data_IF_769568771311
#
_entry.id   IF_769568771311
#
_cell.length_a   1.000
_cell.length_b   1.000
_cell.length_c   1.000
_cell.angle_alpha   90.00
_cell.angle_beta   90.00
_cell.angle_gamma   90.00
#
_symmetry.space_group_name_H-M   'P 1'
#
loop_
_entity.id
_entity.type
_entity.pdbx_description
1 polymer ?
#
# COMPACT_ATOMS: atom_id res chain seq x y z
N UNK A 1 26.64 61.90 31.45
CA UNK A 1 27.04 60.30 32.44
C UNK A 1 25.54 60.18 32.65
N UNK A 2 24.93 58.78 32.57
CA UNK A 2 25.19 57.75 31.87
C UNK A 2 24.52 56.98 30.90
N UNK A 3 25.35 56.86 29.42
CA UNK A 3 24.47 56.02 28.34
C UNK A 3 24.48 54.77 28.78
N UNK A 4 23.27 54.16 28.74
CA UNK A 4 22.78 53.10 28.30
C UNK A 4 22.69 52.27 27.05
N UNK A 5 23.82 51.46 27.49
CA UNK A 5 24.27 50.26 26.51
C UNK A 5 23.67 49.34 26.75
N UNK A 6 23.64 49.07 25.14
CA UNK A 6 22.59 47.81 25.15
C UNK A 6 23.75 46.77 24.84
N UNK A 7 23.55 45.80 26.09
CA UNK A 7 24.62 44.41 25.86
C UNK A 7 23.88 43.19 24.66
N UNK A 8 24.93 43.49 23.92
CA UNK A 8 24.12 42.24 22.64
C UNK A 8 24.42 41.22 23.41
N UNK A 9 24.06 40.08 23.81
CA UNK A 9 24.24 39.04 23.65
C UNK A 9 25.12 38.13 23.14
N UNK A 10 26.33 37.89 23.23
CA UNK A 10 26.77 36.85 22.00
C UNK A 10 26.78 35.70 22.62
N UNK A 11 26.48 34.95 21.07
CA UNK A 11 25.94 33.91 21.11
C UNK A 11 27.15 32.81 21.70
N UNK A 12 26.83 31.88 22.33
CA UNK A 12 27.66 31.10 23.27
C UNK A 12 28.89 30.09 21.91
N UNK A 13 29.99 29.99 22.32
CA UNK A 13 31.25 29.83 21.53
C UNK A 13 30.93 28.60 21.10
N UNK A 14 30.72 28.16 20.25
CA UNK A 14 30.33 26.70 19.96
C UNK A 14 31.46 25.86 20.24
N UNK A 15 31.21 24.85 21.05
CA UNK A 15 32.61 23.81 21.67
C UNK A 15 32.32 22.56 20.20
N UNK A 16 33.57 22.22 20.33
CA UNK A 16 34.46 21.64 19.35
C UNK A 16 34.27 20.24 20.02
N UNK A 17 33.72 19.23 19.43
CA UNK A 17 33.87 17.67 19.82
C UNK A 17 35.01 17.52 21.05
N UNK A 18 34.34 16.06 21.93
CA UNK A 18 35.52 15.82 23.06
C UNK A 18 36.90 15.37 22.41
N UNK A 19 36.69 14.79 21.26
CA UNK A 19 37.80 14.48 20.78
C UNK A 19 38.99 15.03 19.69
N UNK A 20 38.15 15.64 19.14
CA UNK A 20 38.89 16.84 18.55
C UNK A 20 39.33 18.15 19.90
N UNK A 21 38.59 18.09 20.72
CA UNK A 21 39.05 18.91 22.08
C UNK A 21 40.36 18.58 22.89
N UNK A 22 40.16 16.93 22.92
CA UNK A 22 41.25 16.16 23.63
C UNK A 22 42.51 16.32 22.87
N UNK A 23 42.18 16.48 21.80
CA UNK A 23 43.58 15.90 20.60
C UNK A 23 44.07 17.91 20.16
N UNK A 24 43.43 18.70 20.71
CA UNK A 24 43.90 20.15 20.33
C UNK A 24 43.68 20.35 19.12
N UNK A 25 43.30 20.03 18.23
CA UNK A 25 42.82 20.23 16.55
C UNK A 25 41.27 20.77 16.39
N UNK A 26 41.59 22.06 15.38
CA UNK A 26 40.13 21.68 14.88
C UNK A 26 39.42 21.08 14.42
N UNK A 27 37.75 21.13 15.04
CA UNK A 27 36.35 20.33 14.84
C UNK A 27 35.79 20.88 13.80
N UNK A 28 35.50 19.88 12.77
CA UNK A 28 34.56 19.99 11.46
C UNK A 28 32.97 20.77 12.07
N UNK A 29 32.33 20.20 13.15
CA UNK A 29 31.21 20.95 14.15
C UNK A 29 30.18 20.11 13.07
N UNK A 30 30.37 19.49 12.25
CA UNK A 30 29.12 18.88 11.76
C UNK A 30 28.55 17.80 12.89
N UNK A 31 27.39 17.09 12.67
CA UNK A 31 26.34 16.08 13.57
C UNK A 31 26.00 15.09 13.44
N UNK A 32 26.01 14.15 13.19
CA UNK A 32 26.19 13.96 14.32
C UNK A 32 27.85 13.74 14.69
N UNK A 33 28.38 13.07 13.91
CA UNK A 33 29.97 13.60 13.78
C UNK A 33 31.19 14.12 13.31
N UNK A 34 31.33 15.05 13.42
CA UNK A 34 32.47 15.43 12.29
C UNK A 34 33.35 15.05 11.75
N UNK A 35 34.14 15.26 10.64
CA UNK A 35 34.40 14.68 8.86
C UNK A 35 35.98 14.16 9.51
N UNK A 36 36.67 14.65 10.32
CA UNK A 36 37.98 14.10 11.08
C UNK A 36 37.91 12.82 11.74
N UNK A 37 36.74 12.85 12.67
CA UNK A 37 36.49 12.00 13.53
C UNK A 37 35.86 10.66 12.50
N UNK A 38 35.02 10.80 11.44
CA UNK A 38 35.06 9.90 10.62
C UNK A 38 35.89 9.56 9.76
N UNK A 39 37.24 10.07 9.06
CA UNK A 39 38.11 10.16 8.39
C UNK A 39 39.05 9.25 9.55
N UNK A 40 38.91 9.73 10.91
CA UNK A 40 40.25 8.81 11.57
C UNK A 40 39.61 7.49 11.76
N UNK A 41 38.08 7.33 11.51
CA UNK A 41 37.69 6.32 12.68
C UNK A 41 37.74 5.99 13.90
N UNK A 42 36.98 7.52 14.31
CA UNK A 42 36.94 7.57 15.85
C UNK A 42 35.45 7.71 16.23
N UNK A 43 35.03 7.48 17.48
CA UNK A 43 34.01 7.95 18.34
C UNK A 43 33.86 9.38 18.69
N UNK A 44 32.91 10.41 17.64
CA UNK A 44 32.85 11.68 17.79
C UNK A 44 31.24 11.73 19.20
N UNK A 45 31.63 12.09 20.06
CA UNK A 45 30.77 12.94 21.13
C UNK A 45 30.92 14.47 21.69
N UNK A 46 29.74 14.97 21.17
CA UNK A 46 29.99 16.46 21.42
C UNK A 46 28.77 16.47 23.37
N UNK A 47 29.80 17.25 24.05
CA UNK A 47 29.43 17.01 24.98
C UNK A 47 28.21 17.86 25.37
N UNK A 48 26.52 16.81 25.65
CA UNK A 48 25.30 17.71 26.18
C UNK A 48 25.22 18.43 27.11
N UNK A 49 24.86 19.41 26.89
CA UNK A 49 24.73 19.58 28.59
C UNK A 49 23.51 19.50 29.15
N UNK A 50 23.49 18.89 30.25
CA UNK A 50 22.94 18.38 31.33
C UNK A 50 22.57 19.02 32.00
N UNK A 51 21.69 19.70 32.46
CA UNK A 51 21.02 20.69 33.55
C UNK A 51 21.15 19.53 35.26
N UNK A 52 21.42 19.98 35.96
CA UNK A 52 21.37 19.47 37.30
C UNK A 52 20.05 19.76 38.09
N UNK A 53 19.08 18.46 38.34
CA UNK A 53 17.97 18.32 38.77
C UNK A 53 17.67 19.05 40.08
N UNK A 54 16.50 19.87 40.36
CA UNK A 54 15.84 19.41 41.64
C UNK A 54 14.26 19.10 41.40
N UNK A 55 14.01 18.38 42.10
CA UNK A 55 12.53 18.19 42.97
C UNK A 55 11.54 18.69 42.56
N UNK A 56 10.59 17.72 42.20
CA UNK A 56 8.60 17.47 42.31
C UNK A 56 7.83 19.65 42.38
N UNK A 57 6.99 19.69 41.23
CA UNK A 57 5.80 19.65 41.73
C UNK A 57 4.59 19.61 40.07
N UNK A 58 3.57 18.66 40.67
CA UNK A 58 3.26 18.25 39.34
C UNK A 58 1.99 19.19 38.58
N UNK A 59 1.68 19.27 37.23
CA UNK A 59 0.57 19.31 36.31
C UNK A 59 0.69 19.64 35.14
N UNK A 60 -0.50 19.12 34.57
CA UNK A 60 -0.87 18.12 32.97
C UNK A 60 -0.63 19.03 31.28
N UNK A 61 -0.16 18.66 30.65
CA UNK A 61 0.03 18.93 29.29
C UNK A 61 -0.85 19.57 28.35
N UNK A 62 -0.62 20.77 27.77
CA UNK A 62 -0.71 21.03 26.74
C UNK A 62 -0.49 21.65 24.92
N UNK A 63 -0.16 21.18 24.57
CA UNK A 63 0.11 21.48 23.02
C UNK A 63 0.78 22.70 22.60
N UNK A 64 1.98 22.05 21.96
CA UNK A 64 2.51 23.41 21.08
C UNK A 64 3.12 23.35 19.34
N UNK A 65 2.63 23.82 18.73
CA UNK A 65 2.36 23.91 17.01
C UNK A 65 3.74 23.41 16.78
N UNK A 66 3.98 22.75 15.29
CA UNK A 66 5.11 22.24 14.65
C UNK A 66 4.62 23.46 13.76
N UNK A 67 6.03 24.10 13.01
CA UNK A 67 5.99 24.89 11.92
C UNK A 67 6.33 24.52 10.38
N UNK A 68 5.39 24.81 9.48
CA UNK A 68 5.56 24.89 8.37
C UNK A 68 6.93 25.56 7.91
N UNK A 69 6.96 24.48 6.24
CA UNK A 69 7.27 25.10 5.07
C UNK A 69 8.55 24.29 4.62
N UNK A 70 8.56 23.78 3.11
CA UNK A 70 9.32 24.05 2.09
C UNK A 70 8.66 23.94 0.74
N UNK A 71 8.45 25.01 -0.05
CA UNK A 71 8.14 24.64 -1.66
C UNK A 71 9.16 25.57 -2.00
N UNK A 72 9.62 25.00 -2.84
CA UNK A 72 10.49 26.37 -3.75
C UNK A 72 9.49 26.62 -5.48
N UNK A 73 9.07 27.82 -5.50
CA UNK A 73 8.86 28.42 -6.58
C UNK A 73 9.83 28.53 -7.45
N UNK A 74 9.78 28.36 -8.96
CA UNK A 74 10.02 28.41 -10.15
C UNK A 74 9.51 29.50 -10.74
N UNK A 75 10.36 31.03 -11.27
CA UNK A 75 9.98 32.02 -11.71
C UNK A 75 9.88 32.45 -13.23
N UNK A 76 8.73 32.58 -13.70
CA UNK A 76 8.94 33.17 -14.98
C UNK A 76 8.29 34.32 -15.76
N UNK A 77 8.74 35.61 -16.22
CA UNK A 77 8.47 36.54 -16.42
C UNK A 77 7.40 36.60 -18.07
N UNK A 78 6.90 37.29 -18.03
CA UNK A 78 6.22 37.79 -19.17
C UNK A 78 5.11 39.09 -19.09
N UNK A 79 5.36 40.18 -19.90
CA UNK A 79 3.85 41.33 -20.22
C UNK A 79 3.56 41.11 -21.41
N UNK A 80 2.36 41.20 -21.46
CA UNK A 80 1.85 41.52 -22.81
C UNK A 80 0.13 42.08 -22.99
N UNK A 81 0.38 43.62 -23.57
CA UNK A 81 -0.28 44.77 -23.61
C UNK A 81 -1.62 44.73 -24.28
N UNK A 82 -2.76 45.21 -23.79
CA UNK A 82 -3.67 45.28 -24.87
C UNK A 82 -3.44 45.75 -25.74
N UNK A 83 -4.36 45.94 -27.21
CA UNK A 83 -4.39 46.10 -28.18
C UNK A 83 -6.09 45.91 -28.74
N UNK A 84 -7.50 46.67 -28.63
CA UNK A 84 -8.51 46.48 -29.46
C UNK A 84 -8.23 46.59 -31.02
N UNK A 85 -8.23 45.95 -32.03
CA UNK A 85 -9.21 46.21 -33.12
C UNK A 85 -9.75 45.36 -34.13
N UNK A 86 -10.53 45.39 -34.31
CA UNK A 86 -12.21 44.56 -35.01
C UNK A 86 -11.93 44.61 -36.39
N UNK A 87 -11.77 43.75 -37.55
CA UNK A 87 -12.04 44.01 -38.95
C UNK A 87 -11.85 41.95 -39.27
N UNK A 88 -12.93 41.87 -40.55
CA UNK A 88 -14.01 40.91 -40.96
C UNK A 88 -13.67 39.43 -41.58
N UNK A 89 -13.98 38.63 -41.31
CA UNK A 89 -13.97 37.05 -41.48
C UNK A 89 -13.88 37.20 -43.32
N UNK A 90 -12.63 36.61 -44.01
CA UNK A 90 -12.54 35.41 -44.86
C UNK A 90 -13.59 34.27 -44.94
N UNK A 91 -14.78 33.08 -45.82
CA UNK A 91 -15.15 31.91 -45.34
C UNK A 91 -13.86 31.26 -45.86
N UNK A 92 -13.58 29.96 -45.67
CA UNK A 92 -13.25 28.74 -45.94
C UNK A 92 -13.83 27.76 -45.82
N UNK A 93 -13.34 26.70 -47.02
CA UNK A 93 -14.61 25.71 -47.87
C UNK A 93 -14.60 24.78 -46.39
N UNK A 94 -15.43 23.59 -46.30
CA UNK A 94 -15.37 22.91 -45.62
C UNK A 94 -14.02 21.72 -45.92
N UNK A 95 -13.57 21.28 -44.67
CA UNK A 95 -12.31 20.61 -44.53
C UNK A 95 -13.74 18.67 -44.36
N UNK A 96 -13.19 18.19 -44.93
CA UNK A 96 -13.76 16.48 -45.05
C UNK A 96 -13.05 16.16 -43.63
N UNK A 97 -14.36 15.81 -43.27
CA UNK A 97 -14.04 15.06 -41.61
C UNK A 97 -13.17 13.75 -42.14
N UNK A 98 -11.76 13.27 -41.31
CA UNK A 98 -11.23 12.23 -41.56
C UNK A 98 -12.27 11.88 -40.25
N UNK A 99 -13.03 10.50 -41.18
CA UNK A 99 -13.64 9.58 -40.08
C UNK A 99 -12.43 8.52 -39.27
N UNK A 100 -11.93 9.55 -38.05
CA UNK A 100 -11.57 8.35 -37.08
C UNK A 100 -12.09 6.73 -37.49
N UNK A 101 -11.94 5.86 -37.42
CA UNK A 101 -12.81 4.36 -37.28
C UNK A 101 -12.70 4.05 -36.20
N UNK A 102 -13.81 4.31 -35.56
CA UNK A 102 -14.83 4.23 -34.39
C UNK A 102 -14.53 2.87 -34.52
N UNK A 103 -13.34 2.26 -33.04
CA UNK A 103 -13.53 1.08 -32.75
C UNK A 103 -14.39 0.14 -32.52
N UNK A 104 -14.71 -1.12 -33.33
CA UNK A 104 -15.88 -1.56 -33.26
C UNK A 104 -16.11 -1.93 -31.54
N UNK A 105 -17.56 -2.81 -30.79
CA UNK A 105 -18.04 -2.51 -29.84
C UNK A 105 -17.42 -3.20 -29.26
N UNK A 106 -16.47 -2.84 -27.86
CA UNK A 106 -16.33 -3.33 -27.04
C UNK A 106 -16.90 -5.09 -26.60
N UNK A 107 -16.02 -5.87 -26.46
CA UNK A 107 -15.93 -7.09 -26.17
C UNK A 107 -16.55 -7.11 -24.97
N UNK A 108 -17.77 -7.38 -24.61
CA UNK A 108 -18.39 -6.88 -23.02
C UNK A 108 -18.26 -7.86 -22.37
N UNK A 109 -17.17 -7.93 -21.30
CA UNK A 109 -16.44 -8.66 -20.29
C UNK A 109 -17.94 -9.57 -19.15
N UNK A 110 -18.08 -11.05 -19.73
CA UNK A 110 -18.87 -11.88 -19.16
C UNK A 110 -18.36 -12.41 -18.27
N UNK A 111 -18.68 -12.62 -16.72
CA UNK A 111 -18.02 -12.92 -15.53
C UNK A 111 -19.18 -13.66 -14.88
N UNK A 112 -20.59 -14.53 -15.65
CA UNK A 112 -21.18 -15.46 -15.58
C UNK A 112 -20.96 -16.51 -15.14
N UNK A 113 -19.62 -17.20 -15.65
CA UNK A 113 -18.92 -18.29 -16.14
C UNK A 113 -17.69 -18.16 -15.34
N UNK A 114 -16.87 -18.01 -14.56
CA UNK A 114 -15.39 -17.74 -13.69
C UNK A 114 -15.03 -19.67 -13.15
N UNK A 115 -14.36 -20.01 -14.25
CA UNK A 115 -13.25 -20.90 -13.78
C UNK A 115 -12.57 -20.96 -12.92
N UNK A 116 -12.45 -20.67 -11.89
CA UNK A 116 -11.97 -21.18 -10.68
C UNK A 116 -11.99 -22.55 -9.92
N UNK A 117 -10.72 -22.90 -9.48
CA UNK A 117 -10.53 -23.86 -8.60
C UNK A 117 -10.51 -23.51 -7.27
N UNK A 118 -11.62 -24.38 -6.23
CA UNK A 118 -11.47 -23.86 -4.79
C UNK A 118 -10.25 -24.43 -3.89
N UNK A 119 -10.04 -23.41 -3.03
CA UNK A 119 -8.70 -23.26 -2.36
C UNK A 119 -8.83 -24.22 -1.37
N UNK A 120 -8.64 -25.65 -1.17
CA UNK A 120 -7.92 -26.85 -0.25
C UNK A 120 -8.04 -26.35 1.03
N UNK A 121 -8.24 -26.21 2.17
CA UNK A 121 -8.00 -25.90 3.24
C UNK A 121 -8.59 -24.01 3.40
N UNK A 122 -9.49 -23.44 2.59
CA UNK A 122 -9.92 -22.42 3.14
C UNK A 122 -10.23 -21.82 4.38
N UNK A 123 -10.62 -22.59 5.25
CA UNK A 123 -10.87 -22.66 6.28
C UNK A 123 -9.84 -22.17 7.54
N UNK A 124 -8.46 -22.58 7.09
CA UNK A 124 -7.55 -21.99 7.95
C UNK A 124 -7.42 -20.45 7.55
N UNK A 125 -7.52 -20.07 6.74
CA UNK A 125 -7.83 -18.37 6.15
C UNK A 125 -8.65 -17.91 7.26
N UNK A 126 -9.77 -18.86 7.76
CA UNK A 126 -10.68 -18.34 8.82
C UNK A 126 -10.36 -18.27 10.25
N UNK A 127 -9.83 -19.54 10.33
CA UNK A 127 -9.15 -19.75 11.52
C UNK A 127 -7.68 -19.37 12.42
N UNK A 128 -7.25 -18.81 11.40
CA UNK A 128 -5.99 -17.86 11.32
C UNK A 128 -6.31 -16.99 13.20
N UNK A 129 -6.87 -16.11 13.08
CA UNK A 129 -7.12 -15.38 14.57
C UNK A 129 -6.98 -15.75 15.54
N UNK A 130 -7.31 -17.10 15.35
CA UNK A 130 -7.29 -18.25 16.77
C UNK A 130 -5.88 -18.46 17.29
N UNK A 131 -5.03 -18.51 16.09
CA UNK A 131 -3.47 -19.04 16.40
C UNK A 131 -2.68 -18.18 17.29
N UNK A 132 -2.67 -16.87 17.70
CA UNK A 132 -2.14 -16.70 18.41
C UNK A 132 -2.25 -16.59 20.05
N UNK A 133 -3.68 -17.44 20.33
CA UNK A 133 -4.33 -17.90 21.49
C UNK A 133 -4.21 -18.90 21.54
N UNK A 134 -4.67 -19.98 20.68
CA UNK A 134 -4.40 -21.63 21.12
C UNK A 134 -2.97 -21.83 21.20
N UNK A 135 -2.40 -22.06 22.04
CA UNK A 135 -1.26 -23.02 22.33
C UNK A 135 -1.28 -24.33 22.13
N UNK A 136 -1.09 -24.60 21.00
CA UNK A 136 -1.21 -25.57 19.89
C UNK A 136 -0.08 -25.97 19.34
N UNK A 137 0.60 -27.64 20.57
CA UNK A 137 1.18 -28.74 20.19
C UNK A 137 0.77 -29.09 18.99
N UNK A 138 1.46 -28.88 17.67
CA UNK A 138 1.31 -29.66 16.82
C UNK A 138 1.87 -28.98 15.51
N UNK A 139 1.76 -27.78 15.13
CA UNK A 139 2.05 -27.28 13.77
C UNK A 139 3.33 -26.06 14.31
N UNK A 140 4.49 -26.08 13.31
CA UNK A 140 5.87 -25.15 14.00
C UNK A 140 5.04 -24.03 12.79
N UNK A 141 4.55 -22.93 13.92
CA UNK A 141 4.02 -21.56 13.08
C UNK A 141 5.49 -20.84 13.10
N UNK A 142 5.74 -20.41 11.97
CA UNK A 142 6.83 -19.42 11.82
C UNK A 142 6.51 -17.95 12.13
N UNK A 143 7.32 -17.54 13.11
CA UNK A 143 7.03 -16.30 13.60
C UNK A 143 7.34 -15.28 12.33
N UNK A 144 6.94 -14.37 11.93
CA UNK A 144 7.06 -12.83 10.96
C UNK A 144 7.60 -11.82 11.88
N UNK A 145 9.17 -11.85 12.29
CA UNK A 145 9.70 -10.79 12.88
C UNK A 145 9.93 -9.26 12.26
N UNK A 146 8.94 -9.03 12.48
CA UNK A 146 9.08 -7.15 11.52
C UNK A 146 10.00 -6.38 12.01
N UNK A 147 11.08 -5.90 11.33
CA UNK A 147 12.04 -4.73 11.93
C UNK A 147 10.52 -3.62 11.57
N UNK A 148 10.92 -2.28 13.24
CA UNK A 148 9.49 -1.15 12.60
C UNK A 148 9.90 -0.62 10.98
N UNK A 149 10.91 -0.45 10.74
CA UNK A 149 11.18 0.16 9.50
C UNK A 149 10.21 -0.56 8.85
N UNK A 150 10.24 -1.98 8.39
CA UNK A 150 9.32 -2.88 7.44
C UNK A 150 7.79 -2.26 7.55
N UNK A 151 7.36 -2.33 8.91
CA UNK A 151 6.16 -1.83 9.23
C UNK A 151 5.86 -1.09 9.08
N UNK A 152 6.59 0.35 9.12
CA UNK A 152 6.41 1.64 8.57
C UNK A 152 6.14 1.92 6.81
N UNK A 153 6.95 0.91 6.32
CA UNK A 153 7.20 1.47 5.17
C UNK A 153 5.75 0.59 4.79
N UNK A 154 5.14 -0.09 5.41
CA UNK A 154 4.03 -1.33 5.19
C UNK A 154 3.32 0.21 5.23
N UNK A 155 2.74 0.73 6.74
CA UNK A 155 2.01 1.61 6.42
C UNK A 155 1.97 2.86 5.86
N UNK A 156 2.57 3.26 5.54
CA UNK A 156 3.24 4.37 4.94
C UNK A 156 2.50 3.68 2.96
N UNK A 157 2.74 2.80 2.43
CA UNK A 157 2.35 2.53 1.13
C UNK A 157 0.63 2.22 1.24
N UNK A 158 0.25 1.32 2.32
CA UNK A 158 -1.20 0.94 2.32
C UNK A 158 -2.21 2.37 2.44
N UNK A 159 -1.24 3.17 3.17
CA UNK A 159 -1.94 4.54 3.51
C UNK A 159 -2.34 4.87 1.98
N UNK A 160 -1.62 4.50 0.98
CA UNK A 160 -1.86 5.52 0.10
C UNK A 160 -3.21 4.92 -0.93
N UNK A 161 -3.98 3.96 -0.40
CA UNK A 161 -4.82 3.03 -1.66
C UNK A 161 -5.75 4.14 -1.25
N UNK A 162 -6.64 4.72 -0.33
CA UNK A 162 -7.98 4.64 -0.16
C UNK A 162 -7.83 6.35 -0.73
N UNK A 163 -6.54 7.08 -1.05
CA UNK A 163 -6.27 8.54 -1.26
C UNK A 163 -6.36 8.38 -2.70
N UNK A 164 -5.69 7.36 -3.29
CA UNK A 164 -5.47 6.77 -4.62
C UNK A 164 -7.15 7.52 -5.58
N UNK A 165 -7.76 6.11 -4.54
CA UNK A 165 -9.39 6.21 -5.31
C UNK A 165 -10.00 7.66 -5.42
N UNK A 166 -9.36 8.43 -4.08
CA UNK A 166 -10.06 9.82 -3.95
C UNK A 166 -9.76 10.80 -4.56
N UNK A 167 -8.64 10.40 -5.69
CA UNK A 167 -8.26 10.67 -7.06
C UNK A 167 -8.42 9.73 -7.90
N UNK A 168 -9.40 9.53 -8.38
CA UNK A 168 -10.01 8.46 -9.24
C UNK A 168 -8.56 7.25 -9.89
N UNK A 169 -8.19 7.28 -9.06
CA UNK A 169 -6.78 5.72 -9.20
C UNK A 169 -7.27 4.90 -8.37
N UNK A 170 -7.47 3.54 -9.19
CA UNK A 170 -7.61 2.46 -8.71
C UNK A 170 -6.43 1.70 -7.97
N UNK A 171 -6.89 1.75 -6.78
CA UNK A 171 -6.03 0.21 -5.94
C UNK A 171 -5.14 -0.51 -6.76
N UNK A 172 -3.90 -1.11 -6.13
CA UNK A 172 -3.49 -2.27 -6.62
C UNK A 172 -4.31 -3.37 -6.45
N UNK A 173 -5.07 -3.82 -5.54
CA UNK A 173 -5.92 -4.66 -5.72
C UNK A 173 -7.54 -5.10 -5.80
N UNK A 174 -7.62 -3.77 -7.07
CA UNK A 174 -8.93 -3.76 -7.36
C UNK A 174 -8.33 -4.03 -9.11
N UNK A 175 -9.58 -4.81 -10.30
CA UNK A 175 -8.82 -4.39 -11.52
C UNK A 175 -9.62 -3.38 -12.02
N UNK A 176 -8.69 -2.63 -13.10
CA UNK A 176 -9.89 -1.33 -13.84
C UNK A 176 -10.78 -1.94 -14.20
N UNK A 177 -11.08 -2.88 -14.90
CA UNK A 177 -12.45 -3.62 -15.40
C UNK A 177 -13.33 -3.74 -14.12
N UNK A 178 -13.25 -3.63 -12.77
CA UNK A 178 -14.14 -3.53 -12.03
C UNK A 178 -14.79 -2.48 -11.82
N UNK A 179 -14.16 -1.23 -12.60
CA UNK A 179 -14.83 0.10 -12.12
C UNK A 179 -16.18 0.05 -13.40
N UNK A 180 -15.57 -0.52 -14.98
CA UNK A 180 -16.92 -0.42 -15.90
C UNK A 180 -18.15 -1.81 -15.92
N UNK A 181 -17.37 -2.96 -14.76
CA UNK A 181 -18.76 -3.50 -14.32
C UNK A 181 -19.78 -3.35 -13.60
N UNK A 182 -20.13 -2.08 -12.72
CA UNK A 182 -20.77 -1.79 -12.14
C UNK A 182 -20.88 -2.19 -10.54
N UNK A 183 -19.98 -2.70 -10.24
CA UNK A 183 -20.34 -3.20 -8.64
C UNK A 183 -20.54 -2.74 -7.64
N UNK A 184 -21.98 -2.18 -7.22
CA UNK A 184 -22.58 -1.15 -6.14
C UNK A 184 -21.79 -1.36 -5.27
N UNK A 185 -20.98 -2.17 -4.56
CA UNK A 185 -20.00 -2.13 -2.89
C UNK A 185 -19.16 -1.17 -3.86
N UNK A 186 -18.57 -1.36 -4.53
CA UNK A 186 -17.31 -0.42 -5.30
C UNK A 186 -17.69 0.90 -5.46
N UNK A 187 -18.35 1.19 -6.10
CA UNK A 187 -19.20 2.39 -6.50
C UNK A 187 -19.68 2.94 -5.23
N UNK A 188 -20.47 2.74 -4.39
CA UNK A 188 -20.21 3.55 -2.98
C UNK A 188 -18.77 3.50 -2.07
N UNK A 189 -17.81 2.50 -2.16
CA UNK A 189 -16.77 2.70 -1.66
C UNK A 189 -16.31 3.99 -2.31
N UNK A 190 -16.00 4.35 -3.59
CA UNK A 190 -15.04 5.51 -3.70
C UNK A 190 -16.09 6.63 -3.63
N UNK A 191 -17.09 6.55 -3.83
CA UNK A 191 -18.16 7.81 -3.05
C UNK A 191 -18.25 8.19 -1.55
N UNK A 192 -17.87 6.81 -0.18
CA UNK A 192 -17.57 7.41 0.75
C UNK A 192 -16.24 7.29 1.08
N UNK A 193 -14.94 6.79 0.29
CA UNK A 193 -13.98 7.47 0.41
C UNK A 193 -13.39 8.81 -0.22
N UNK A 194 -14.20 9.40 -0.86
CA UNK A 194 -13.97 10.75 -1.17
C UNK A 194 -14.87 11.67 -0.22
N UNK A 195 -16.03 11.21 0.08
CA UNK A 195 -16.58 12.08 1.56
C UNK A 195 -15.60 12.01 2.75
N UNK A 196 -15.33 10.45 3.16
CA UNK A 196 -13.98 10.38 3.73
C UNK A 196 -13.08 11.80 3.70
N UNK A 197 -12.26 12.02 3.06
CA UNK A 197 -11.45 12.79 2.52
C UNK A 197 -11.77 14.07 2.24
N UNK A 198 -13.08 14.73 2.34
CA UNK A 198 -13.22 15.98 1.64
C UNK A 198 -14.54 16.33 2.69
N UNK A 199 -14.78 15.74 3.90
CA UNK A 199 -15.70 15.59 4.98
C UNK A 199 -15.56 17.40 5.01
N UNK A 200 -16.70 17.68 5.46
CA UNK A 200 -16.68 19.01 6.18
C UNK A 200 -16.45 19.60 7.65
N UNK A 201 -16.07 20.06 8.10
CA UNK A 201 -15.50 20.40 9.33
C UNK A 201 -16.79 19.95 10.75
N UNK A 202 -16.88 19.64 11.12
CA UNK A 202 -18.40 19.04 12.45
C UNK A 202 -18.98 17.92 11.78
N UNK A 203 -18.95 17.18 10.17
CA UNK A 203 -19.63 16.20 9.82
C UNK A 203 -18.55 14.90 10.42
N UNK A 204 -17.98 14.60 11.00
CA UNK A 204 -16.87 13.91 10.92
C UNK A 204 -17.49 12.16 11.43
N UNK A 205 -19.16 12.55 12.76
CA UNK A 205 -19.48 11.77 12.96
C UNK A 205 -20.39 11.21 12.20
N UNK A 206 -21.01 11.75 11.29
CA UNK A 206 -21.91 11.42 10.47
C UNK A 206 -21.53 10.72 8.94
N UNK A 207 -20.20 11.12 8.96
CA UNK A 207 -19.27 10.51 7.26
C UNK A 207 -18.85 9.05 8.46
N UNK A 208 -18.83 9.01 9.46
CA UNK A 208 -17.99 8.17 10.43
C UNK A 208 -19.08 6.57 10.46
N UNK A 209 -20.77 7.22 10.80
CA UNK A 209 -21.71 6.63 10.96
C UNK A 209 -22.05 5.78 9.86
N UNK A 210 -22.20 6.79 8.54
CA UNK A 210 -21.96 6.46 7.15
C UNK A 210 -20.92 5.25 6.63
N UNK A 211 -20.09 5.26 6.77
CA UNK A 211 -19.02 4.17 6.96
C UNK A 211 -19.22 3.32 7.39
N UNK A 212 -19.72 2.93 8.46
CA UNK A 212 -20.06 2.31 9.84
C UNK A 212 -20.74 0.99 9.34
N UNK A 213 -22.21 2.28 9.01
CA UNK A 213 -23.58 1.40 8.25
C UNK A 213 -22.95 0.46 6.90
N UNK A 214 -22.25 0.82 6.22
CA UNK A 214 -21.87 0.48 4.74
C UNK A 214 -21.30 -0.88 5.08
N UNK A 215 -20.21 -0.66 6.05
CA UNK A 215 -19.41 -1.87 6.66
C UNK A 215 -20.43 -2.75 7.09
N UNK A 216 -21.43 -2.75 7.88
CA UNK A 216 -21.80 -3.67 8.69
C UNK A 216 -23.03 -4.17 7.24
N UNK A 217 -23.50 -3.38 6.11
CA UNK A 217 -24.22 -3.65 5.25
C UNK A 217 -23.91 -4.76 4.57
N UNK A 218 -22.21 -4.69 4.04
CA UNK A 218 -21.00 -5.83 3.59
C UNK A 218 -20.88 -6.40 4.22
N UNK A 219 -20.49 -7.00 5.34
CA UNK A 219 -20.07 -7.59 6.80
C UNK A 219 -22.11 -8.64 6.41
N UNK A 220 -22.85 -8.47 6.70
CA UNK A 220 -23.88 -9.04 6.54
C UNK A 220 -24.79 -9.23 5.34
N UNK A 221 -24.28 -8.93 4.42
CA UNK A 221 -25.20 -8.92 3.01
C UNK A 221 -24.82 -10.22 2.50
N UNK A 222 -25.76 -10.87 2.05
CA UNK A 222 -25.54 -12.12 1.38
C UNK A 222 -25.35 -11.64 -0.03
N UNK A 223 -23.95 -11.50 -0.37
CA UNK A 223 -23.62 -11.65 -2.05
C UNK A 223 -23.09 -12.89 -2.61
N UNK A 224 -23.99 -13.20 -3.87
CA UNK A 224 -24.20 -14.84 -4.29
C UNK A 224 -23.20 -14.49 -5.56
N UNK A 225 -22.18 -15.16 -5.92
CA UNK A 225 -21.34 -14.56 -6.89
C UNK A 225 -19.52 -14.44 -6.59
N UNK A 226 -18.84 -14.73 -7.19
CA UNK A 226 -17.30 -14.81 -6.88
C UNK A 226 -16.62 -13.29 -7.24
N UNK A 227 -17.54 -12.92 -8.09
CA UNK A 227 -17.31 -11.41 -8.16
C UNK A 227 -18.10 -10.27 -7.25
N UNK A 228 -19.07 -10.22 -7.08
CA UNK A 228 -19.71 -9.28 -5.97
C UNK A 228 -18.87 -9.43 -4.17
N UNK A 229 -18.75 -11.25 -3.90
CA UNK A 229 -17.84 -10.95 -2.99
C UNK A 229 -16.32 -10.55 -3.28
N UNK A 230 -16.13 -10.79 -3.84
CA UNK A 230 -14.66 -9.82 -3.94
C UNK A 230 -14.86 -8.50 -4.21
N UNK A 231 -15.54 -7.39 -4.78
CA UNK A 231 -15.93 -6.42 -4.32
C UNK A 231 -15.98 -6.18 -3.18
N UNK A 232 -16.97 -6.79 -2.67
CA UNK A 232 -17.73 -6.45 -1.12
C UNK A 232 -16.30 -6.54 -0.52
N UNK A 233 -15.05 -7.44 -0.23
CA UNK A 233 -14.14 -7.99 0.56
C UNK A 233 -13.08 -6.61 -0.26
N UNK A 234 -13.13 -6.46 -0.97
CA UNK A 234 -12.46 -4.90 -1.92
C UNK A 234 -12.82 -3.54 -1.16
N UNK A 235 -13.98 -3.78 -0.92
CA UNK A 235 -13.88 -2.05 -0.48
C UNK A 235 -14.52 -2.08 1.37
N UNK A 236 -14.32 -3.46 1.51
CA UNK A 236 -14.77 -3.56 3.16
C UNK A 236 -12.86 -3.65 3.78
N UNK A 237 -12.24 -3.76 3.02
CA UNK A 237 -10.65 -3.59 3.39
C UNK A 237 -10.21 -2.20 3.07
N UNK A 238 -10.32 -1.53 2.05
CA UNK A 238 -10.33 -0.34 2.05
C UNK A 238 -11.27 1.02 2.74
N UNK A 239 -12.02 0.25 3.73
CA UNK A 239 -12.99 1.07 4.58
C UNK A 239 -11.62 0.63 5.82
N UNK A 240 -11.37 -0.43 6.18
CA UNK A 240 -10.24 -0.74 7.07
C UNK A 240 -8.90 0.16 6.89
N UNK A 241 -8.32 -0.05 5.44
CA UNK A 241 -6.91 0.51 5.20
C UNK A 241 -7.10 2.21 5.97
N UNK A 242 -8.45 2.55 4.94
CA UNK A 242 -8.78 4.44 5.11
C UNK A 242 -9.16 4.58 7.07
N UNK A 243 -9.67 4.20 7.51
CA UNK A 243 -10.14 4.47 8.80
C UNK A 243 -8.52 4.25 10.35
N UNK A 244 -8.21 2.79 9.95
CA UNK A 244 -6.82 2.68 10.50
C UNK A 244 -6.10 3.85 10.20
N UNK A 245 -5.47 4.57 9.42
CA UNK A 245 -4.37 4.79 8.71
C UNK A 245 -4.71 6.64 8.87
N UNK A 246 -6.02 6.83 8.48
CA UNK A 246 -6.87 8.70 8.67
C UNK A 246 -7.81 8.54 9.48
N UNK A 247 -7.89 8.11 10.61
CA UNK A 247 -8.86 7.75 12.18
C UNK A 247 -9.64 9.03 12.30
N UNK A 248 -10.80 8.88 12.85
CA UNK A 248 -11.65 10.25 12.92
C UNK A 248 -11.15 9.83 14.47
N UNK A 249 -10.99 11.34 14.52
CA UNK A 249 -10.90 11.72 16.70
C UNK A 249 -12.08 10.93 16.94
N UNK A 250 -11.37 9.77 18.21
CA UNK A 250 -13.36 9.28 19.31
C UNK A 250 -13.86 8.25 18.57
N UNK A 251 -13.74 8.24 17.25
CA UNK A 251 -14.37 6.74 16.72
C UNK A 251 -13.76 5.90 15.86
N UNK A 252 -13.01 4.68 16.85
CA UNK A 252 -12.62 3.51 16.52
C UNK A 252 -13.09 2.90 15.51
N UNK A 253 -13.56 2.83 14.00
CA UNK A 253 -14.35 2.25 13.45
C UNK A 253 -13.31 0.38 13.09
N UNK A 254 -12.27 0.56 13.75
CA UNK A 254 -11.02 -0.84 13.01
C UNK A 254 -10.93 -1.18 14.46
N UNK A 255 -11.06 -2.35 14.64
CA UNK A 255 -10.72 -3.01 16.11
C UNK A 255 -10.61 -4.36 15.89
N UNK A 256 -10.28 -5.68 16.43
CA UNK A 256 -10.50 -6.86 16.31
C UNK A 256 -11.68 -7.69 15.96
N UNK A 257 -12.93 -6.87 15.86
CA UNK A 257 -14.25 -7.64 15.60
C UNK A 257 -14.16 -7.19 14.18
N UNK A 258 -14.01 -5.82 13.52
CA UNK A 258 -13.39 -5.56 12.32
C UNK A 258 -12.45 -6.19 11.25
N UNK A 259 -11.54 -6.82 12.47
CA UNK A 259 -10.66 -7.50 11.13
C UNK A 259 -10.88 -8.76 11.32
N UNK A 260 -11.91 -9.51 12.21
CA UNK A 260 -12.16 -11.06 12.48
C UNK A 260 -13.17 -10.75 11.02
N UNK A 261 -14.03 -9.89 10.56
CA UNK A 261 -14.78 -10.04 10.00
C UNK A 261 -14.33 -9.83 8.70
N UNK A 262 -13.32 -8.60 8.34
CA UNK A 262 -12.72 -8.68 7.23
C UNK A 262 -11.76 -10.08 6.61
N UNK A 263 -11.63 -10.67 7.99
CA UNK A 263 -10.59 -12.21 7.85
C UNK A 263 -11.85 -13.41 7.25
N UNK A 264 -13.06 -13.80 7.87
CA UNK A 264 -14.33 -13.92 7.15
C UNK A 264 -14.18 -13.84 5.71
N UNK A 265 -14.47 -12.24 5.63
CA UNK A 265 -14.87 -12.11 3.85
C UNK A 265 -14.19 -12.80 3.18
N UNK A 266 -12.47 -12.52 3.47
CA UNK A 266 -11.43 -13.15 3.07
C UNK A 266 -11.42 -14.62 2.85
N UNK A 267 -11.93 -15.56 4.19
CA UNK A 267 -12.41 -16.90 3.47
C UNK A 267 -13.09 -17.01 2.20
N UNK A 268 -14.55 -16.35 2.27
CA UNK A 268 -15.75 -16.30 1.56
C UNK A 268 -15.31 -16.57 -0.01
N UNK A 269 -14.16 -15.06 -0.21
CA UNK A 269 -13.56 -14.69 -1.06
C UNK A 269 -12.95 -15.66 -1.36
N UNK A 270 -12.46 -16.43 -0.82
CA UNK A 270 -11.19 -17.72 -0.93
C UNK A 270 -11.65 -19.09 -1.38
N UNK A 271 -13.09 -19.27 -0.85
CA UNK A 271 -13.66 -20.49 -0.81
C UNK A 271 -14.07 -20.79 -2.76
N UNK A 272 -14.10 -20.13 -2.99
CA UNK A 272 -14.37 -20.02 -4.71
C UNK A 272 -13.04 -20.05 -5.53
N UNK A 273 -12.32 -20.27 -4.70
CA UNK A 273 -10.87 -20.04 -5.23
C UNK A 273 -9.62 -19.00 -5.90
N UNK A 274 -8.64 -18.99 -5.73
CA UNK A 274 -7.45 -17.79 -6.11
C UNK A 274 -6.35 -18.12 -7.26
N UNK A 275 -7.38 -19.46 -8.08
CA UNK A 275 -6.03 -19.93 -9.02
C UNK A 275 -7.64 -20.21 -10.51
N UNK A 276 -7.11 -20.15 -11.23
CA UNK A 276 -8.10 -20.29 -12.70
C UNK A 276 -7.70 -22.07 -12.84
N UNK A 277 -8.36 -22.85 -13.25
CA UNK A 277 -8.04 -24.13 -14.08
C UNK A 277 -6.95 -24.17 -15.21
N UNK A 278 -7.15 -23.40 -16.02
CA UNK A 278 -5.83 -23.25 -16.70
C UNK A 278 -4.58 -22.46 -16.58
N UNK A 279 -4.73 -21.72 -15.47
CA UNK A 279 -3.58 -21.19 -14.66
C UNK A 279 -2.64 -22.78 -14.20
N UNK A 280 -3.56 -23.19 -13.38
CA UNK A 280 -3.00 -24.59 -13.08
C UNK A 280 -2.43 -25.54 -14.16
N UNK A 281 -2.94 -25.28 -15.49
CA UNK A 281 -2.52 -26.56 -16.80
C UNK A 281 -1.24 -25.99 -17.59
N UNK A 282 -0.50 -24.46 -16.95
CA UNK A 282 -0.06 -23.45 -17.57
C UNK A 282 -0.42 -23.27 -19.46
N UNK A 283 -1.55 -23.10 -19.12
CA UNK A 283 -2.29 -22.69 -20.51
C UNK A 283 -2.99 -21.00 -19.87
N UNK A 284 -3.54 -20.61 -21.42
CA UNK A 284 -4.37 -19.04 -20.98
C UNK A 284 -5.76 -19.44 -20.30
N UNK A 285 -6.16 -18.85 -19.60
CA UNK A 285 -7.63 -18.68 -19.10
C UNK A 285 -8.05 -17.58 -20.00
N UNK A 286 -9.86 -17.66 -19.60
CA UNK A 286 -10.26 -16.71 -19.91
C UNK A 286 -10.04 -15.25 -19.04
N UNK A 287 -10.32 -14.30 -19.73
CA UNK A 287 -9.84 -12.84 -19.46
C UNK A 287 -10.43 -12.95 -18.11
N UNK A 288 -11.52 -13.24 -17.94
CA UNK A 288 -12.94 -12.66 -16.90
C UNK A 288 -12.15 -13.82 -15.64
N UNK A 289 -11.93 -14.96 -15.57
CA UNK A 289 -11.86 -16.11 -15.02
C UNK A 289 -9.97 -15.47 -14.32
N UNK A 290 -8.96 -14.92 -15.34
CA UNK A 290 -8.16 -14.55 -14.91
C UNK A 290 -8.37 -13.29 -13.89
N UNK A 291 -8.87 -12.45 -14.57
CA UNK A 291 -8.99 -11.14 -13.74
C UNK A 291 -9.59 -11.05 -12.19
N UNK A 292 -10.52 -12.24 -12.15
CA UNK A 292 -11.10 -12.31 -10.67
C UNK A 292 -10.44 -13.63 -10.37
N UNK A 293 -9.38 -14.21 -10.52
CA UNK A 293 -8.21 -15.13 -9.71
C UNK A 293 -6.95 -13.88 -9.13
N UNK A 294 -6.79 -13.31 -10.08
CA UNK A 294 -5.56 -12.02 -9.82
C UNK A 294 -6.44 -11.54 -8.82
N UNK A 295 -7.23 -10.30 -9.21
CA UNK A 295 -8.03 -9.74 -8.40
C UNK A 295 -7.94 -10.09 -6.94
N UNK A 296 -8.52 -11.22 -7.05
CA UNK A 296 -8.96 -11.98 -4.99
C UNK A 296 -7.45 -12.43 -4.45
N UNK A 297 -6.40 -12.83 -5.54
CA UNK A 297 -5.17 -12.95 -5.03
C UNK A 297 -4.00 -11.87 -4.51
N UNK A 298 -4.79 -10.82 -5.12
CA UNK A 298 -3.54 -9.20 -4.60
C UNK A 298 -4.86 -8.70 -4.01
N UNK A 299 -6.10 -8.96 -3.48
CA UNK A 299 -7.02 -8.34 -1.99
C UNK A 299 -6.25 -9.04 -0.93
N UNK A 300 -5.92 -10.73 -1.57
CA UNK A 300 -5.64 -11.89 -0.20
C UNK A 300 -4.70 -10.50 0.55
N UNK A 301 -3.41 -10.51 -0.36
CA UNK A 301 -1.86 -9.91 -0.26
C UNK A 301 -2.31 -8.74 0.47
N UNK A 302 -3.28 -7.74 0.10
CA UNK A 302 -3.32 -6.68 0.84
C UNK A 302 -3.77 -6.56 1.67
N UNK A 303 -4.48 -7.88 2.03
CA UNK A 303 -5.75 -7.91 3.42
C UNK A 303 -4.33 -8.46 4.25
N UNK A 304 -3.27 -9.54 4.24
CA UNK A 304 -2.62 -9.57 5.16
C UNK A 304 -1.59 -9.20 5.43
N UNK A 305 -0.81 -8.14 4.42
CA UNK A 305 -0.53 -7.01 4.46
C UNK A 305 -1.06 -5.76 6.17
N UNK A 306 -2.06 -5.39 5.84
CA UNK A 306 -2.65 -4.74 6.87
C UNK A 306 -2.92 -5.38 7.94
N UNK A 307 -3.34 -6.83 8.12
CA UNK A 307 -3.12 -7.62 9.34
C UNK A 307 -2.12 -7.62 10.23
N UNK A 308 -0.59 -7.59 9.63
CA UNK A 308 0.38 -7.44 9.74
C UNK A 308 0.79 -6.51 10.93
N UNK A 309 0.11 -5.67 9.97
CA UNK A 309 0.81 -3.96 10.74
C UNK A 309 -0.59 -4.03 11.59
N UNK A 310 -1.56 -4.17 11.77
CA UNK A 310 -2.39 -4.34 12.90
C UNK A 310 -2.01 -5.03 14.54
N UNK A 311 -1.88 -6.37 14.04
CA UNK A 311 -1.39 -7.21 14.93
C UNK A 311 -0.02 -6.81 15.31
N UNK A 312 0.95 -6.34 15.01
CA UNK A 312 2.16 -5.53 15.41
C UNK A 312 2.02 -4.70 16.11
N UNK A 313 1.11 -3.53 15.77
CA UNK A 313 0.72 -2.30 16.75
C UNK A 313 -0.07 -2.83 17.94
N UNK A 314 -0.78 -3.78 17.83
CA UNK A 314 -1.90 -4.36 19.12
C UNK A 314 -0.43 -5.35 19.72
N UNK A 315 0.82 -5.03 19.48
CA UNK A 315 1.47 -6.57 20.35
C UNK A 315 1.16 -7.67 20.01
N UNK A 316 0.10 -8.17 18.74
CA UNK A 316 -0.03 -9.71 18.26
C UNK A 316 0.70 -10.43 17.73
N UNK A 317 1.14 -11.27 17.77
CA UNK A 317 2.46 -12.20 17.45
C UNK A 317 2.17 -12.39 15.59
N UNK A 318 2.94 -11.87 14.64
CA UNK A 318 2.61 -12.30 13.27
C UNK A 318 2.91 -13.89 12.95
N UNK A 319 2.51 -14.54 12.22
CA UNK A 319 2.86 -16.04 11.90
C UNK A 319 2.93 -15.76 10.14
N UNK A 320 3.40 -17.20 9.80
CA UNK A 320 4.04 -17.14 7.93
C UNK A 320 2.07 -17.44 7.69
N UNK A 321 2.00 -17.02 6.46
CA UNK A 321 0.86 -17.34 5.97
C UNK A 321 0.61 -18.59 5.14
N UNK A 322 0.79 -19.95 5.95
CA UNK A 322 1.10 -21.63 5.75
C UNK A 322 0.13 -21.58 4.36
N UNK A 323 -1.20 -21.19 4.85
CA UNK A 323 -2.23 -21.52 4.51
C UNK A 323 -2.28 -21.12 2.39
N UNK A 324 -1.64 -19.73 2.49
CA UNK A 324 -0.94 -18.95 1.29
C UNK A 324 0.16 -19.96 0.51
N UNK A 325 0.51 -21.05 0.86
CA UNK A 325 1.36 -21.58 0.24
C UNK A 325 1.85 -21.62 -1.50
N UNK A 326 0.99 -22.19 -1.78
CA UNK A 326 0.02 -22.61 -2.95
C UNK A 326 -0.32 -21.65 -3.69
N UNK A 327 -0.18 -20.63 -3.72
CA UNK A 327 -0.97 -19.11 -4.13
C UNK A 327 0.18 -18.31 -5.20
N UNK A 328 0.07 -18.37 -6.71
CA UNK A 328 1.24 -17.11 -7.61
C UNK A 328 0.69 -15.98 -6.77
N UNK A 329 2.59 -15.50 -6.74
CA UNK A 329 2.40 -13.91 -6.50
C UNK A 329 1.70 -13.12 -7.95
N UNK A 330 1.27 -12.06 -7.34
CA UNK A 330 0.96 -11.07 -8.63
C UNK A 330 1.59 -11.46 -10.27
N UNK A 331 1.03 -11.38 -10.84
CA UNK A 331 1.21 -11.43 -12.73
C UNK A 331 2.06 -10.01 -12.88
N UNK A 332 2.59 -10.32 -14.02
CA UNK A 332 3.34 -8.94 -15.02
C UNK A 332 2.46 -7.43 -14.64
N UNK A 333 3.23 -7.01 -14.32
CA UNK A 333 2.22 -5.70 -14.78
C UNK A 333 1.57 -4.98 -16.07
N UNK A 334 2.09 -5.52 -16.92
CA UNK A 334 1.26 -5.52 -18.29
C UNK A 334 0.54 -6.51 -18.47
N UNK A 335 0.11 -7.89 -17.96
CA UNK A 335 -1.07 -8.42 -18.22
C UNK A 335 -1.90 -7.89 -17.12
N UNK A 336 -1.62 -7.21 -16.29
CA UNK A 336 -2.37 -6.61 -14.95
C UNK A 336 -2.85 -5.06 -15.11
N UNK A 337 -2.20 -4.35 -16.46
CA UNK A 337 -3.18 -2.72 -16.82
C UNK A 337 -3.32 -3.11 -18.19
N UNK A 338 -3.70 -4.50 -18.74
CA UNK A 338 -4.09 -4.67 -19.71
C UNK A 338 -5.22 -3.89 -20.31
N UNK A 339 -5.86 -3.21 -21.65
CA UNK A 339 -7.24 -2.35 -21.57
C UNK A 339 -8.07 -3.13 -22.77
N UNK A 340 -7.31 -4.33 -22.91
CA UNK A 340 -8.61 -5.04 -24.33
C UNK A 340 -7.90 -6.10 -23.95
N UNK A 341 -8.99 -7.29 -24.63
CA UNK A 341 -9.20 -8.72 -24.55
C UNK A 341 -7.25 -9.15 -24.92
N UNK A 342 -7.97 -7.82 -26.54
CA UNK A 342 -6.20 -8.41 -27.40
C UNK A 342 -5.25 -8.24 -26.95
N UNK A 343 -5.07 -7.02 -25.76
CA UNK A 343 -3.94 -6.49 -25.51
C UNK A 343 -3.49 -7.68 -24.41
N UNK A 344 -4.89 -8.07 -23.62
CA UNK A 344 -4.21 -8.92 -22.24
C UNK A 344 -4.05 -10.49 -22.83
N UNK A 345 -4.68 -10.81 -24.34
CA UNK A 345 -3.92 -12.15 -24.88
C UNK A 345 -2.59 -12.21 -25.04
N UNK A 346 -2.33 -11.42 -25.96
CA UNK A 346 -0.81 -11.08 -26.25
C UNK A 346 0.23 -10.75 -25.35
N UNK A 347 -0.01 -10.17 -24.25
CA UNK A 347 0.82 -9.92 -22.59
C UNK A 347 0.95 -11.43 -22.33
N UNK A 348 -0.17 -12.28 -22.20
CA UNK A 348 -0.26 -13.46 -21.64
C UNK A 348 0.58 -14.56 -21.74
N UNK A 349 -0.28 -14.33 -23.48
CA UNK A 349 1.15 -15.39 -24.60
C UNK A 349 2.72 -15.15 -23.90
N UNK A 350 2.95 -13.90 -24.01
CA UNK A 350 4.43 -13.46 -23.97
C UNK A 350 4.77 -14.26 -22.37
N UNK A 351 4.28 -13.58 -21.13
CA UNK A 351 4.24 -14.52 -19.88
C UNK A 351 4.21 -15.84 -19.73
N UNK A 352 3.13 -16.60 -20.72
CA UNK A 352 3.32 -18.59 -20.15
C UNK A 352 4.79 -18.77 -21.18
N UNK A 353 5.78 -17.81 -22.26
CA UNK A 353 6.27 -17.96 -23.03
C UNK A 353 7.72 -17.58 -22.30
N UNK A 354 7.85 -16.75 -21.16
CA UNK A 354 8.66 -16.08 -20.24
C UNK A 354 8.72 -17.32 -19.06
N UNK A 355 7.69 -18.08 -19.06
CA UNK A 355 7.37 -18.86 -17.51
C UNK A 355 7.30 -20.42 -17.87
N UNK A 356 7.90 -20.97 -18.59
CA UNK A 356 7.82 -22.65 -19.20
C UNK A 356 8.12 -23.31 -17.72
N UNK A 357 8.22 -23.51 -16.91
CA UNK A 357 8.42 -23.90 -15.68
C UNK A 357 6.86 -23.11 -14.48
N UNK A 358 6.01 -22.52 -15.12
CA UNK A 358 4.98 -22.14 -14.38
C UNK A 358 5.58 -20.96 -13.46
N UNK A 359 4.02 -20.41 -13.12
CA UNK A 359 4.25 -18.89 -12.47
C UNK A 359 4.91 -18.84 -11.32
N UNK A 360 5.57 -17.85 -10.81
CA UNK A 360 5.84 -17.94 -9.32
C UNK A 360 4.86 -17.98 -7.99
N UNK A 361 4.89 -19.02 -7.06
CA UNK A 361 4.54 -18.92 -5.96
C UNK A 361 4.95 -18.33 -5.37
N UNK A 362 3.99 -17.69 -3.73
CA UNK A 362 4.17 -16.68 -2.95
C UNK A 362 5.22 -17.17 -2.19
N UNK A 363 5.22 -18.46 -1.78
CA UNK A 363 6.29 -19.09 -1.15
C UNK A 363 7.11 -19.50 -1.53
N UNK A 364 7.75 -19.04 -2.73
CA UNK A 364 9.11 -19.04 -3.40
C UNK A 364 9.78 -17.73 -2.97
N UNK A 365 9.20 -16.80 -2.18
CA UNK A 365 9.63 -15.43 -1.28
C UNK A 365 9.46 -15.81 0.00
N UNK A 366 9.65 -17.59 0.60
CA UNK A 366 10.09 -16.98 1.87
C UNK A 366 10.57 -17.94 2.03
N UNK A 367 11.46 -17.72 3.57
CA UNK A 367 12.65 -18.92 3.59
C UNK A 367 12.05 -20.41 3.65
N UNK A 368 13.37 -20.99 3.05
CA UNK A 368 13.39 -22.59 2.81
C UNK A 368 14.75 -23.17 2.56
N UNK A 369 14.93 -24.25 2.38
CA UNK A 369 16.36 -24.73 2.30
C UNK A 369 16.66 -24.17 0.66
N UNK A 370 15.85 -24.16 -0.12
CA UNK A 370 16.42 -23.65 -1.89
C UNK A 370 16.28 -21.96 -1.56
N UNK A 371 16.32 -21.55 -0.40
CA UNK A 371 16.28 -19.77 -0.39
C UNK A 371 18.30 -19.26 -1.07
N UNK A 372 18.82 -18.90 -1.62
CA UNK A 372 20.18 -18.47 -2.14
C UNK A 372 20.15 -19.52 -3.08
N UNK A 373 19.42 -20.26 -3.72
CA UNK A 373 19.81 -21.40 -4.73
C UNK A 373 19.86 -20.67 -6.32
N UNK A 374 20.48 -21.04 -7.01
CA UNK A 374 20.74 -20.15 -8.24
C UNK A 374 19.72 -20.50 -9.02
N UNK A 375 18.68 -21.75 -9.37
CA UNK A 375 17.30 -22.07 -9.54
C UNK A 375 16.33 -20.62 -9.19
N UNK A 376 16.35 -20.56 -7.94
CA UNK A 376 15.50 -19.46 -7.13
C UNK A 376 15.40 -18.20 -7.11
N UNK A 377 16.87 -17.95 -7.16
CA UNK A 377 17.05 -16.20 -7.19
C UNK A 377 16.82 -15.69 -9.07
N UNK A 378 17.02 -16.99 -9.93
CA UNK A 378 16.89 -16.70 -11.66
C UNK A 378 15.27 -16.44 -11.66
N UNK A 379 14.21 -17.26 -11.04
CA UNK A 379 13.22 -17.40 -10.80
C UNK A 379 12.97 -15.69 -10.44
N UNK A 380 13.02 -15.33 -9.14
CA UNK A 380 12.39 -14.50 -8.31
C UNK A 380 13.00 -13.05 -9.13
N UNK A 381 14.31 -13.27 -10.00
CA UNK A 381 14.33 -11.86 -10.91
C UNK A 381 13.83 -11.40 -11.80
N UNK A 382 13.44 -13.12 -12.73
CA UNK A 382 12.98 -13.09 -13.74
C UNK A 382 10.93 -11.70 -13.38
N UNK A 383 10.75 -12.59 -12.46
CA UNK A 383 9.69 -12.14 -11.78
C UNK A 383 9.69 -10.76 -11.24
N UNK A 384 10.83 -10.11 -10.70
CA UNK A 384 10.94 -8.71 -9.59
C UNK A 384 11.08 -7.47 -11.31
N UNK A 385 11.82 -8.29 -12.42
CA UNK A 385 11.89 -7.55 -13.34
C UNK A 385 10.54 -7.06 -14.39
N UNK A 386 9.80 -7.66 -14.22
CA UNK A 386 8.34 -7.68 -14.58
C UNK A 386 6.82 -7.32 -13.83
N UNK A 387 7.08 -7.52 -12.38
CA UNK A 387 5.90 -6.89 -11.55
C UNK A 387 5.88 -5.38 -11.17
N UNK A 388 4.43 -5.20 -11.12
CA UNK A 388 4.44 -4.24 -10.86
C UNK A 388 4.85 -3.39 -9.45
N UNK A 389 4.00 -2.08 -8.97
CA UNK A 389 4.81 -1.50 -7.51
C UNK A 389 4.39 -2.44 -6.51
N UNK A 390 3.06 -2.82 -6.47
CA UNK A 390 2.23 -3.70 -5.49
C UNK A 390 3.13 -4.99 -5.76
N UNK A 391 4.10 -5.80 -6.70
CA UNK A 391 4.27 -7.00 -6.46
C UNK A 391 6.17 -6.65 -5.67
N UNK A 392 6.43 -5.37 -6.32
CA UNK A 392 7.68 -5.04 -5.37
C UNK A 392 7.65 -4.96 -4.20
N UNK A 393 6.29 -4.39 -3.92
CA UNK A 393 6.01 -3.90 -2.26
C UNK A 393 5.90 -5.18 -1.35
N UNK A 394 5.32 -6.56 -2.46
CA UNK A 394 5.44 -7.78 -1.48
C UNK A 394 7.02 -8.25 -1.72
N UNK A 395 7.78 -8.36 -2.33
CA UNK A 395 9.01 -8.92 -2.93
C UNK A 395 9.73 -8.14 -1.49
N UNK A 396 9.55 -6.81 -1.35
CA UNK A 396 10.55 -5.96 -0.18
C UNK A 396 10.24 -6.42 1.14
N UNK A 397 8.63 -7.06 1.36
CA UNK A 397 8.72 -7.30 2.70
C UNK A 397 8.90 -8.30 2.88
N UNK A 398 8.87 -9.25 1.74
CA UNK A 398 9.14 -11.27 2.17
C UNK A 398 10.41 -10.97 1.93
N UNK A 399 11.40 -10.35 1.32
CA UNK A 399 13.13 -10.01 1.37
C UNK A 399 13.48 -9.55 3.42
N UNK A 400 12.86 -8.37 3.61
CA UNK A 400 12.75 -8.19 5.01
C UNK A 400 12.93 -9.31 6.06
N UNK A 401 11.91 -9.96 5.59
CA UNK A 401 11.60 -11.45 6.38
C UNK A 401 12.25 -12.47 6.70
N UNK A 402 12.67 -12.69 5.21
CA UNK A 402 13.15 -14.21 5.11
C UNK A 402 14.72 -14.02 4.49
N UNK A 403 15.20 -13.12 3.96
CA UNK A 403 16.53 -12.80 2.94
C UNK A 403 16.02 -13.26 1.80
N UNK A 404 16.98 -13.02 0.67
CA UNK A 404 17.11 -13.18 -0.55
C UNK A 404 17.98 -14.30 -0.92
#
# INVERSE_FOLDING_TARGET
MPTTRTQRSTPSRKKSCLQCAKSKVRCGLERPSCQRCVASNRRCTYATEVPPSPTIRAAAPASIATPASLSTAFTEPSDVTVVSEREPLPTLPPLTQVQVPVQAPDETLNFASVDLVPLAGADQIRDRWLRPFLAVTGQQEVPKAFHPYTLQYMSCVLRTYPKQMASDSVPPFIHPTQMTTGHVALANCYSLVRLWHHRAAGSEAIVADTVQREMDRLAHGQTSGDTEQLAALQAYLTYCIMAYFSPISGIPLVNDATMVTLQEMAFCAAQGGLVSTAELAGSRPAWESWIVASAKRRAMFAFYLLSSVYNADNNVPNFLAEELRGVFAPDAKRVWEARSREEWEREYARHLALWPDGPLKISELWRSPETGSERRRERIDRWVQTTDEFGVMLFAVCVHLHGY
#
